data_IF_310808776407
#
_entry.id   IF_310808776407
#
_cell.length_a   1.000
_cell.length_b   1.000
_cell.length_c   1.000
_cell.angle_alpha   90.00
_cell.angle_beta   90.00
_cell.angle_gamma   90.00
#
_symmetry.space_group_name_H-M   'P 1'
#
loop_
_entity.id
_entity.type
_entity.pdbx_description
1 polymer ?
#
# COMPACT_ATOMS: atom_id res chain seq x y z
N UNK A 1 10.69 12.04 14.44
CA UNK A 1 11.06 12.38 13.48
C UNK A 1 9.93 13.37 13.04
N UNK A 2 9.76 13.69 11.67
CA UNK A 2 9.14 14.58 10.96
C UNK A 2 8.41 13.79 9.63
N UNK A 3 7.35 13.38 9.78
CA UNK A 3 6.62 12.09 8.75
C UNK A 3 5.94 13.09 7.84
N UNK A 4 6.01 12.96 6.55
CA UNK A 4 4.37 13.15 5.43
C UNK A 4 4.28 11.87 5.32
N UNK A 5 2.46 12.18 4.93
CA UNK A 5 1.97 11.04 4.52
C UNK A 5 1.27 11.29 3.30
N UNK A 6 1.63 10.90 1.87
CA UNK A 6 1.35 11.21 0.35
C UNK A 6 0.09 10.21 0.01
N UNK A 7 -1.02 10.95 -0.26
CA UNK A 7 -2.12 9.78 -0.11
C UNK A 7 -2.75 9.83 0.69
N UNK A 8 -2.82 10.54 1.98
CA UNK A 8 -3.28 10.40 3.49
C UNK A 8 -4.77 10.81 3.88
N UNK A 9 -5.86 10.64 2.25
CA UNK A 9 -7.52 10.55 2.62
C UNK A 9 -7.44 9.33 2.03
N UNK A 10 -6.69 8.40 1.39
CA UNK A 10 -7.04 7.10 1.16
C UNK A 10 -7.50 6.23 2.27
N UNK A 11 -8.01 4.96 2.15
CA UNK A 11 -7.49 3.81 2.98
C UNK A 11 -6.33 3.83 3.61
N UNK A 12 -5.07 3.28 2.99
CA UNK A 12 -3.57 3.14 3.58
C UNK A 12 -3.39 4.12 4.22
N UNK A 13 -3.64 5.72 3.64
CA UNK A 13 -2.88 6.38 4.51
C UNK A 13 -3.93 6.83 5.41
N UNK A 14 -5.00 6.56 6.03
CA UNK A 14 -5.82 6.67 7.06
C UNK A 14 -5.10 5.25 8.16
N UNK A 15 -5.10 4.15 7.31
CA UNK A 15 -4.48 3.25 8.00
C UNK A 15 -3.12 3.57 8.57
N UNK A 16 -1.97 4.13 7.75
CA UNK A 16 -1.01 4.62 8.31
C UNK A 16 -0.96 5.49 9.63
N UNK A 17 -1.86 6.40 9.47
CA UNK A 17 -1.95 7.51 10.80
C UNK A 17 -2.67 7.05 11.93
N UNK A 18 -3.37 5.91 11.67
CA UNK A 18 -3.71 5.01 13.02
C UNK A 18 -2.80 4.52 13.41
N UNK A 19 -2.33 3.49 12.92
CA UNK A 19 -0.70 2.51 12.60
C UNK A 19 0.47 3.31 13.70
N UNK A 20 0.58 4.36 13.25
CA UNK A 20 1.89 5.23 13.57
C UNK A 20 1.22 5.77 14.85
N UNK A 21 0.00 6.40 15.39
CA UNK A 21 -0.64 6.76 16.34
C UNK A 21 -1.02 5.66 17.78
N UNK A 22 -0.94 4.33 17.19
CA UNK A 22 -1.13 3.52 18.26
C UNK A 22 -0.03 2.82 18.86
N UNK A 23 0.71 2.92 17.61
CA UNK A 23 2.17 2.53 18.01
C UNK A 23 3.05 3.91 18.90
N UNK A 24 2.40 4.78 18.82
CA UNK A 24 3.29 5.59 19.59
C UNK A 24 4.60 6.02 18.83
N UNK A 25 4.18 6.12 17.44
CA UNK A 25 5.75 6.55 16.67
C UNK A 25 6.16 7.59 16.98
N UNK A 26 7.53 8.07 16.99
CA UNK A 26 8.45 9.17 17.80
C UNK A 26 8.25 10.41 16.51
N UNK A 27 6.74 10.79 16.25
CA UNK A 27 6.24 12.63 15.45
C UNK A 27 6.58 13.22 16.13
N UNK A 28 7.57 14.84 15.90
CA UNK A 28 7.78 15.95 15.98
C UNK A 28 6.68 16.39 15.33
N UNK A 29 6.57 16.41 14.02
CA UNK A 29 5.66 16.94 13.22
C UNK A 29 4.88 16.04 12.01
N UNK A 30 3.73 16.34 12.01
CA UNK A 30 3.06 15.25 10.50
C UNK A 30 2.73 16.36 10.19
N UNK A 31 3.23 15.84 8.41
CA UNK A 31 2.12 16.59 7.41
C UNK A 31 1.71 15.81 6.48
N UNK A 32 0.10 15.96 6.03
CA UNK A 32 -0.23 15.02 5.32
C UNK A 32 -0.92 15.50 4.14
N UNK A 33 -0.34 15.03 2.86
CA UNK A 33 -0.57 14.71 1.69
C UNK A 33 -1.84 14.09 0.62
N UNK A 34 -2.37 15.17 -0.04
CA UNK A 34 -3.58 14.41 -1.19
C UNK A 34 -3.94 15.45 -2.28
N UNK A 35 -4.75 14.93 -2.76
CA UNK A 35 -5.17 16.04 -4.28
C UNK A 35 -5.53 16.66 -3.48
N UNK A 36 -5.69 17.94 -4.57
CA UNK A 36 -6.21 19.48 -4.88
C UNK A 36 -7.85 19.06 -3.98
N UNK A 37 -8.97 18.19 -4.67
CA UNK A 37 -10.45 18.38 -3.44
C UNK A 37 -9.91 17.77 -2.08
N UNK A 38 -8.73 17.83 -1.53
CA UNK A 38 -8.59 17.37 0.07
C UNK A 38 -8.09 18.63 0.72
N UNK A 39 -7.03 18.52 -0.21
CA UNK A 39 -6.22 20.74 0.58
C UNK A 39 -7.09 21.18 0.99
N UNK A 40 -6.77 21.76 2.29
CA UNK A 40 -7.20 22.67 2.78
C UNK A 40 -8.39 22.14 4.01
N UNK A 41 -8.54 20.61 3.64
CA UNK A 41 -9.34 19.83 4.97
C UNK A 41 -8.88 19.75 6.04
N UNK A 42 -9.35 19.85 7.42
CA UNK A 42 -8.33 19.34 8.86
C UNK A 42 -8.83 17.78 9.49
N UNK A 43 -7.66 17.22 9.50
CA UNK A 43 -7.69 15.61 9.87
C UNK A 43 -7.51 16.13 11.26
N UNK A 44 -7.84 15.60 12.15
CA UNK A 44 -7.65 15.58 14.11
C UNK A 44 -6.64 14.35 13.66
N UNK A 45 -5.32 14.29 14.86
CA UNK A 45 -4.45 13.01 14.48
C UNK A 45 -4.00 13.20 16.37
N UNK A 46 -4.07 12.63 16.55
CA UNK A 46 -3.36 12.39 18.28
C UNK A 46 -4.51 13.30 18.89
N UNK A 47 -5.30 14.28 18.55
CA UNK A 47 -5.58 15.33 19.38
C UNK A 47 -5.26 16.33 18.95
N UNK A 48 -4.86 16.41 17.72
CA UNK A 48 -4.03 17.84 17.24
C UNK A 48 -4.43 18.13 15.59
N UNK A 49 -5.47 18.76 15.33
CA UNK A 49 -5.80 19.12 13.53
C UNK A 49 -4.10 19.66 13.02
N UNK A 50 -4.41 18.47 11.74
CA UNK A 50 -3.61 18.66 10.84
C UNK A 50 -3.96 18.93 9.47
N UNK A 51 -3.82 20.18 8.92
CA UNK A 51 -4.42 20.17 7.40
C UNK A 51 -3.44 19.82 6.18
N UNK A 52 -4.45 19.28 5.69
CA UNK A 52 -4.29 18.54 4.40
C UNK A 52 -3.90 19.44 3.22
N UNK A 53 -2.51 19.49 3.32
CA UNK A 53 -1.62 19.79 1.73
C UNK A 53 -1.94 19.09 0.52
N UNK A 54 -1.88 20.19 -0.69
CA UNK A 54 -1.53 19.35 -2.02
C UNK A 54 0.12 19.49 -1.81
N UNK A 55 0.61 18.00 -2.75
CA UNK A 55 2.04 17.79 -2.63
C UNK A 55 2.69 18.98 -3.89
N UNK A 56 3.68 19.29 -3.47
CA UNK A 56 4.34 20.41 -4.54
C UNK A 56 5.98 20.15 -4.17
N UNK A 57 6.36 21.18 -5.22
CA UNK A 57 7.91 20.92 -5.00
C UNK A 57 7.94 21.65 -4.20
N UNK A 58 8.96 21.44 -3.12
CA UNK A 58 9.64 21.93 -1.64
C UNK A 58 8.63 21.84 -0.66
N UNK A 59 8.36 21.27 -0.54
CA UNK A 59 6.71 20.76 0.41
C UNK A 59 7.66 19.43 1.04
N UNK A 60 7.95 19.32 0.55
CA UNK A 60 9.00 17.85 1.24
C UNK A 60 10.05 18.11 2.43
N UNK A 61 10.49 19.51 2.18
CA UNK A 61 11.80 19.99 2.70
C UNK A 61 11.58 19.81 4.17
N UNK A 62 12.78 19.47 4.98
CA UNK A 62 12.74 19.48 6.26
C UNK A 62 11.99 18.34 7.00
N UNK A 63 11.46 17.41 6.28
CA UNK A 63 10.82 15.78 6.35
C UNK A 63 11.78 14.78 6.59
N UNK A 64 11.76 14.38 7.57
CA UNK A 64 13.14 13.16 7.77
C UNK A 64 12.60 11.39 6.97
N UNK A 65 11.08 11.60 7.09
CA UNK A 65 10.50 10.40 6.10
C UNK A 65 9.12 10.37 5.82
N UNK A 66 8.75 10.25 4.32
CA UNK A 66 7.45 10.31 3.70
C UNK A 66 7.04 8.67 3.58
N UNK A 67 5.85 8.51 3.75
CA UNK A 67 5.00 7.32 3.61
C UNK A 67 4.22 7.57 1.91
N UNK A 68 4.45 6.66 1.65
CA UNK A 68 3.48 6.73 0.34
C UNK A 68 2.76 5.84 0.33
N UNK A 69 1.28 6.21 0.08
CA UNK A 69 -0.02 5.52 0.33
C UNK A 69 -0.93 6.09 -0.64
N UNK A 70 0.01 6.77 -2.08
CA UNK A 70 -0.82 6.96 -3.41
C UNK A 70 -0.82 5.55 -4.48
N UNK A 71 -1.46 6.40 -5.70
CA UNK A 71 -1.27 5.06 -6.70
C UNK A 71 0.50 5.34 -7.46
N UNK A 72 0.91 4.35 -8.15
CA UNK A 72 2.08 3.98 -8.65
C UNK A 72 2.70 5.44 -9.52
N UNK A 73 1.54 5.81 -10.19
CA UNK A 73 1.97 6.80 -11.14
C UNK A 73 2.43 8.23 -9.97
N UNK A 74 1.11 8.40 -9.23
CA UNK A 74 1.78 9.84 -8.08
C UNK A 74 2.99 9.44 -7.10
N UNK A 75 3.17 8.04 -6.80
CA UNK A 75 4.51 7.86 -6.42
C UNK A 75 5.59 8.24 -7.37
N UNK A 76 5.68 7.71 -8.70
CA UNK A 76 6.97 7.94 -9.08
C UNK A 76 6.86 9.44 -9.62
N UNK A 77 5.66 10.23 -9.43
CA UNK A 77 5.83 11.62 -9.90
C UNK A 77 6.56 12.04 -8.35
N UNK A 78 6.52 12.19 -7.33
CA UNK A 78 6.33 12.66 -6.41
C UNK A 78 8.07 12.08 -5.51
N UNK A 79 8.34 10.87 -5.57
CA UNK A 79 9.89 10.14 -4.71
C UNK A 79 10.55 10.57 -5.03
N UNK A 80 11.07 11.48 -6.12
CA UNK A 80 12.28 11.94 -6.37
C UNK A 80 12.80 13.41 -5.89
N UNK A 81 10.96 14.26 -5.54
CA UNK A 81 10.94 15.28 -4.80
C UNK A 81 11.25 15.19 -3.31
N UNK A 82 10.67 13.75 -2.76
CA UNK A 82 11.45 13.24 -1.90
C UNK A 82 12.42 13.16 -1.51
N UNK A 83 13.54 12.42 -2.35
CA UNK A 83 14.41 12.18 -2.14
C UNK A 83 15.57 13.27 -2.29
N UNK A 84 15.17 14.33 -3.02
CA UNK A 84 15.92 15.80 -3.80
C UNK A 84 15.54 16.64 -1.91
N UNK A 85 14.64 16.59 -1.13
CA UNK A 85 14.01 17.11 -0.37
C UNK A 85 15.02 16.81 0.83
N UNK A 86 15.94 15.37 0.97
CA UNK A 86 16.75 14.67 1.95
C UNK A 86 16.08 13.54 2.63
N UNK A 87 14.36 13.62 2.87
CA UNK A 87 13.73 12.50 3.25
C UNK A 87 14.12 11.13 2.49
N UNK A 88 13.20 10.16 3.33
CA UNK A 88 13.40 8.83 2.82
C UNK A 88 12.19 8.87 2.19
N UNK A 89 12.25 8.24 1.07
CA UNK A 89 10.58 7.43 0.88
C UNK A 89 10.37 6.35 0.92
N UNK A 90 9.21 6.00 2.06
CA UNK A 90 8.87 4.70 2.02
C UNK A 90 7.56 4.40 1.13
N UNK A 91 7.62 3.50 -0.22
CA UNK A 91 6.64 3.62 -0.90
C UNK A 91 5.34 2.19 -0.92
N UNK A 92 4.52 2.01 -0.32
CA UNK A 92 3.59 1.03 -0.67
C UNK A 92 2.98 0.66 -1.93
N UNK A 93 2.97 1.40 -2.94
CA UNK A 93 2.68 1.40 -4.23
C UNK A 93 3.78 0.48 -5.00
N UNK A 94 2.89 -0.30 -6.17
CA UNK A 94 3.88 -1.12 -6.73
C UNK A 94 4.95 -0.15 -7.67
N UNK A 95 5.05 0.84 -7.89
CA UNK A 95 6.01 1.75 -8.21
C UNK A 95 7.63 1.47 -8.54
N UNK A 96 7.78 1.01 -7.14
CA UNK A 96 9.42 0.76 -7.47
C UNK A 96 9.60 -0.67 -6.85
N UNK A 97 8.98 -1.61 -6.74
CA UNK A 97 9.08 -3.25 -6.20
C UNK A 97 10.04 -3.50 -6.88
N UNK A 98 10.20 -3.35 -8.29
CA UNK A 98 10.87 -4.29 -9.14
C UNK A 98 11.59 -3.77 -9.92
N UNK A 99 12.24 -2.11 -9.49
CA UNK A 99 13.65 -1.85 -9.71
C UNK A 99 14.94 -1.97 -8.72
N UNK A 100 15.76 -2.48 -9.65
CA UNK A 100 17.05 -2.71 -9.05
C UNK A 100 17.86 -2.00 -8.25
N UNK A 101 17.37 -1.09 -7.86
CA UNK A 101 18.11 -0.09 -6.99
C UNK A 101 17.41 0.41 -6.20
N UNK A 102 16.22 -0.33 -6.15
CA UNK A 102 15.22 -0.14 -4.59
C UNK A 102 14.86 -1.30 -4.39
N UNK A 103 15.59 -1.14 -2.70
CA UNK A 103 15.07 -2.58 -1.73
C UNK A 103 13.65 -2.88 -1.60
N UNK A 104 13.30 -4.41 -1.51
CA UNK A 104 12.24 -4.32 -1.22
C UNK A 104 12.30 -4.94 -0.22
N UNK A 105 11.66 -4.40 0.92
CA UNK A 105 11.43 -4.99 2.27
C UNK A 105 10.27 -5.02 2.71
N UNK A 106 10.28 -7.13 3.31
CA UNK A 106 9.49 -6.95 4.94
C UNK A 106 10.58 -7.27 5.87
N UNK A 107 10.15 -6.42 7.19
CA UNK A 107 10.82 -6.43 7.89
C UNK A 107 11.09 -7.27 8.70
N UNK A 108 10.14 -8.65 8.97
CA UNK A 108 10.24 -10.03 9.11
C UNK A 108 11.24 -10.51 8.56
N UNK A 109 11.45 -10.42 7.40
CA UNK A 109 12.16 -11.42 6.33
C UNK A 109 13.35 -11.13 5.99
N UNK A 110 13.84 -9.25 5.58
CA UNK A 110 15.41 -9.10 4.84
C UNK A 110 14.99 -8.05 5.71
N UNK A 111 14.95 -7.46 6.88
CA UNK A 111 15.49 -5.81 7.30
C UNK A 111 16.80 -5.42 6.85
N UNK A 112 17.58 -6.20 6.98
CA UNK A 112 18.82 -5.75 6.25
C UNK A 112 18.84 -4.79 5.22
N UNK A 113 18.18 -5.59 4.27
CA UNK A 113 17.93 -4.66 3.16
C UNK A 113 17.70 -3.48 2.93
N UNK A 114 17.00 -2.50 4.13
CA UNK A 114 16.67 -1.51 4.35
C UNK A 114 18.13 -0.36 4.42
N UNK A 115 19.34 -0.90 4.49
CA UNK A 115 20.67 -0.20 4.36
C UNK A 115 21.02 0.13 3.63
N UNK A 116 20.44 -0.69 2.28
CA UNK A 116 20.74 -0.58 0.59
C UNK A 116 20.09 0.37 0.03
N UNK A 117 18.91 1.15 0.44
CA UNK A 117 18.24 2.28 -0.15
C UNK A 117 18.99 3.44 -0.55
N UNK A 118 18.87 3.85 -1.71
CA UNK A 118 18.80 5.26 -2.27
C UNK A 118 18.26 6.11 -2.20
N UNK A 119 17.49 6.66 -1.01
CA UNK A 119 15.92 7.75 -0.91
C UNK A 119 14.71 7.12 -1.06
N UNK A 120 14.60 5.75 -1.83
CA UNK A 120 13.73 5.07 -1.98
C UNK A 120 13.45 3.63 -1.35
N UNK A 121 12.81 3.31 -0.27
CA UNK A 121 12.44 1.81 -0.09
C UNK A 121 11.18 1.71 -0.29
N UNK A 122 11.07 0.22 -1.00
CA UNK A 122 9.55 -0.27 -1.56
C UNK A 122 9.01 -1.45 -0.18
N UNK A 123 7.10 -1.27 -0.32
CA UNK A 123 7.03 -2.67 0.72
C UNK A 123 6.05 -2.83 -0.28
N UNK A 124 6.56 -4.49 -0.40
CA UNK A 124 5.86 -5.53 -1.01
C UNK A 124 4.00 -5.60 -1.04
N UNK A 125 3.75 -6.18 -1.89
CA UNK A 125 2.19 -6.56 -1.86
C UNK A 125 1.64 -7.31 -0.57
N UNK A 126 0.39 -6.99 -0.54
CA UNK A 126 -0.50 -7.62 0.56
C UNK A 126 -0.08 -9.34 0.63
N UNK A 127 -0.67 -9.41 -0.37
CA UNK A 127 -0.26 -11.40 -0.48
C UNK A 127 1.16 -11.81 0.01
N UNK A 128 1.85 -11.22 -1.04
CA UNK A 128 3.44 -11.52 -0.83
C UNK A 128 3.71 -11.49 0.65
N UNK A 129 3.58 -10.26 1.30
CA UNK A 129 4.23 -9.74 2.84
C UNK A 129 3.00 -11.20 3.69
N UNK A 130 1.87 -11.53 3.45
CA UNK A 130 1.56 -12.62 4.34
C UNK A 130 2.25 -13.76 4.03
N UNK A 131 1.99 -14.28 2.71
CA UNK A 131 2.80 -15.35 2.24
C UNK A 131 4.01 -15.98 2.97
N UNK A 132 5.09 -14.64 2.29
CA UNK A 132 6.37 -14.44 2.78
C UNK A 132 6.68 -14.65 4.31
N UNK A 133 6.07 -13.81 5.15
CA UNK A 133 6.45 -14.10 6.50
C UNK A 133 6.58 -15.19 6.81
N UNK A 134 4.61 -15.71 6.17
CA UNK A 134 4.73 -16.89 6.91
C UNK A 134 5.31 -18.17 7.35
N UNK A 135 6.24 -18.15 5.31
CA UNK A 135 6.73 -19.34 5.12
C UNK A 135 8.27 -19.47 5.44
N UNK A 136 8.64 -17.84 6.46
CA UNK A 136 10.13 -17.50 5.96
C UNK A 136 10.85 -18.19 6.95
N UNK A 137 10.37 -18.66 8.51
CA UNK A 137 10.58 -19.54 9.42
C UNK A 137 10.77 -21.09 8.73
N UNK A 138 10.06 -21.17 7.76
CA UNK A 138 10.41 -22.84 7.00
C UNK A 138 11.49 -22.37 6.56
N UNK A 139 11.73 -21.95 5.63
CA UNK A 139 12.92 -21.62 4.89
C UNK A 139 14.19 -21.36 5.64
N UNK A 140 13.74 -21.01 6.74
CA UNK A 140 15.36 -20.87 8.09
C UNK A 140 15.56 -21.83 7.91
N UNK A 141 14.89 -23.08 8.14
CA UNK A 141 15.07 -24.44 8.61
C UNK A 141 15.53 -25.24 7.03
N UNK A 142 15.09 -25.03 6.14
CA UNK A 142 15.24 -25.82 4.70
C UNK A 142 14.50 -25.00 3.68
N UNK A 143 15.62 -24.85 2.86
CA UNK A 143 15.42 -23.80 1.66
C UNK A 143 13.90 -24.22 0.82
N UNK A 144 13.13 -23.63 0.73
CA UNK A 144 12.09 -23.74 -0.19
C UNK A 144 12.02 -23.75 -1.71
N UNK A 145 12.11 -24.42 -2.71
CA UNK A 145 12.27 -24.74 -3.78
C UNK A 145 11.18 -24.55 -4.59
N UNK A 146 9.80 -24.49 -4.35
CA UNK A 146 8.95 -24.46 -4.84
C UNK A 146 7.67 -24.23 -3.72
N UNK A 147 6.76 -23.14 -3.82
CA UNK A 147 4.92 -22.96 -3.55
C UNK A 147 4.25 -23.02 -4.31
N UNK A 148 3.05 -23.67 -3.92
CA UNK A 148 1.74 -23.15 -4.85
C UNK A 148 1.12 -22.69 -3.38
N UNK A 149 0.11 -21.28 -3.52
CA UNK A 149 -0.27 -20.37 -2.80
C UNK A 149 -1.86 -19.92 -3.43
N UNK A 150 -2.62 -20.73 -2.53
CA UNK A 150 -4.14 -20.02 -2.77
C UNK A 150 -4.39 -19.06 -1.40
N UNK A 151 -5.06 -17.87 -2.07
CA UNK A 151 -5.07 -16.69 -1.55
C UNK A 151 -6.66 -16.42 -1.12
N UNK A 152 -7.38 -15.56 -0.25
CA UNK A 152 -8.71 -15.63 -0.45
C UNK A 152 -8.02 -13.87 -0.08
N UNK A 153 -8.35 -13.18 -0.56
CA UNK A 153 -8.82 -11.15 -0.45
C UNK A 153 -9.61 -10.81 -0.26
N UNK A 154 -9.56 -9.77 0.85
CA UNK A 154 -10.54 -9.05 1.33
C UNK A 154 -10.85 -7.63 -0.02
N UNK A 155 -12.18 -7.31 0.07
CA UNK A 155 -12.62 -6.52 -0.51
C UNK A 155 -11.78 -4.78 -1.01
N UNK A 156 -11.79 -4.99 0.60
CA UNK A 156 -10.41 -3.61 0.79
C UNK A 156 -9.44 -3.59 -0.41
N UNK A 157 -8.46 -4.65 -0.78
CA UNK A 157 -7.56 -4.44 -1.65
C UNK A 157 -7.99 -3.80 -3.14
N UNK A 158 -9.44 -3.85 -3.93
CA UNK A 158 -10.01 -2.35 -3.99
C UNK A 158 -10.13 -1.82 -3.89
N UNK A 159 -9.18 -0.61 -3.14
CA UNK A 159 -9.45 0.54 -2.51
C UNK A 159 -10.59 1.09 -1.48
N UNK A 160 -10.90 2.14 -1.67
CA UNK A 160 -11.85 2.95 -0.80
C UNK A 160 -13.23 2.09 -1.65
N UNK A 161 -13.28 1.78 -2.96
CA UNK A 161 -14.52 1.84 -3.48
C UNK A 161 -15.14 0.21 -3.35
N UNK A 162 -14.27 -0.99 -2.93
CA UNK A 162 -14.64 -2.31 -3.03
C UNK A 162 -15.38 -2.44 -1.88
N UNK A 163 -15.04 -2.00 -0.23
CA UNK A 163 -16.18 -2.46 0.92
C UNK A 163 -17.51 -1.24 1.01
N UNK A 164 -17.38 -0.39 -0.07
CA UNK A 164 -18.72 0.33 -0.12
C UNK A 164 -19.74 -0.34 -0.64
N UNK A 165 -19.09 -0.82 -2.19
CA UNK A 165 -19.50 -1.52 -3.13
C UNK A 165 -20.54 -2.95 -2.62
N UNK A 166 -19.32 -3.41 -1.65
CA UNK A 166 -19.89 -4.56 -1.18
C UNK A 166 -21.27 -4.33 -0.75
N UNK A 167 -21.18 -3.25 0.74
CA UNK A 167 -22.45 -2.71 1.62
C UNK A 167 -23.60 -2.74 0.94
N UNK A 168 -23.44 -1.82 -0.43
CA UNK A 168 -24.43 -1.53 -1.59
C UNK A 168 -25.14 -2.88 -1.88
N UNK A 169 -24.55 -3.74 -2.37
CA UNK A 169 -25.10 -4.59 -2.85
C UNK A 169 -25.52 -5.75 -2.30
N UNK A 170 -25.36 -6.11 -0.59
CA UNK A 170 -25.71 -6.71 0.52
C UNK A 170 -27.21 -5.97 0.96
N UNK A 171 -27.26 -4.42 0.73
CA UNK A 171 -28.13 -3.63 1.17
C UNK A 171 -29.28 -3.69 -0.58
N UNK A 172 -29.04 -3.91 -1.74
CA UNK A 172 -29.53 -4.28 -2.36
C UNK A 172 -30.69 -5.75 -2.43
N UNK A 173 -29.69 -6.68 -2.12
CA UNK A 173 -29.94 -8.17 -2.25
C UNK A 173 -30.96 -8.08 -0.76
N UNK A 174 -31.06 -7.17 0.24
CA UNK A 174 -31.67 -7.08 1.50
C UNK A 174 -33.38 -6.68 1.01
N UNK A 175 -32.87 -6.05 0.28
CA UNK A 175 -34.15 -5.42 -0.38
C UNK A 175 -34.88 -5.44 -1.31
N UNK A 176 -34.46 -6.61 -2.20
CA UNK A 176 -34.99 -6.91 -3.05
C UNK A 176 -34.87 -6.45 -4.80
N UNK A 177 -33.51 -5.24 -4.74
CA UNK A 177 -33.04 -4.28 -5.60
C UNK A 177 -31.96 -5.30 -6.54
N UNK A 178 -32.13 -4.84 -7.73
CA UNK A 178 -30.90 -5.76 -8.97
C UNK A 178 -29.83 -4.87 -7.77
N UNK A 179 -28.49 -5.86 -8.01
CA UNK A 179 -27.44 -5.41 -7.70
C UNK A 179 -26.34 -5.87 -9.53
N UNK A 180 -26.11 -3.91 -9.15
CA UNK A 180 -24.66 -3.43 -10.38
C UNK A 180 -23.91 -3.31 -10.32
N UNK A 181 -22.58 -4.42 -10.16
CA UNK A 181 -20.99 -4.09 -10.27
C UNK A 181 -20.74 -2.88 -10.48
N UNK A 182 -19.68 -2.16 -10.14
CA UNK A 182 -18.81 -1.24 -10.40
C UNK A 182 -17.45 -1.13 -10.12
N UNK A 183 -17.03 -1.55 -9.01
CA UNK A 183 -15.84 -1.72 -8.61
C UNK A 183 -15.25 -3.23 -9.53
N UNK A 184 -16.40 -4.21 -8.68
CA UNK A 184 -15.96 -5.67 -9.30
C UNK A 184 -16.56 -5.74 -10.80
N UNK A 185 -15.83 -6.87 -11.64
CA UNK A 185 -16.53 -7.77 -12.47
C UNK A 185 -17.96 -8.11 -12.81
N UNK A 186 -18.06 -8.46 -10.82
CA UNK A 186 -19.27 -9.40 -10.38
C UNK A 186 -19.89 -9.16 -9.34
N UNK A 187 -21.07 -9.62 -8.88
CA UNK A 187 -21.36 -9.18 -7.75
C UNK A 187 -20.67 -9.85 -6.43
N UNK A 188 -20.27 -9.18 -5.99
CA UNK A 188 -19.30 -9.22 -4.82
C UNK A 188 -19.66 -10.24 -3.46
N UNK A 189 -21.01 -9.08 -3.37
CA UNK A 189 -21.93 -9.68 -2.02
C UNK A 189 -22.11 -11.31 -2.05
N UNK A 190 -21.63 -11.92 -1.27
CA UNK A 190 -21.74 -13.66 -0.78
C UNK A 190 -21.50 -14.33 -2.17
N UNK A 191 -20.15 -13.94 -2.49
CA UNK A 191 -19.71 -14.55 -3.80
C UNK A 191 -17.97 -14.22 -3.18
N UNK A 192 -17.26 -15.19 -4.35
CA UNK A 192 -16.01 -15.57 -4.24
C UNK A 192 -15.38 -15.03 -5.79
N UNK A 193 -14.40 -13.93 -6.75
CA UNK A 193 -14.53 -13.76 -8.03
C UNK A 193 -13.05 -14.32 -8.04
N UNK A 194 -12.62 -15.67 -8.36
CA UNK A 194 -11.32 -16.34 -8.59
C UNK A 194 -10.62 -15.53 -9.37
N UNK A 195 -10.24 -14.26 -9.42
CA UNK A 195 -9.11 -13.69 -10.58
C UNK A 195 -9.11 -12.27 -9.43
N UNK A 196 -8.05 -11.74 -9.38
CA UNK A 196 -7.22 -10.46 -9.08
C UNK A 196 -6.71 -9.39 -10.14
N UNK A 197 -6.90 -8.34 -10.02
CA UNK A 197 -6.17 -8.07 -11.52
C UNK A 197 -6.26 -8.60 -12.67
N UNK A 198 -6.03 -8.10 -13.79
CA UNK A 198 -6.04 -8.41 -15.26
C UNK A 198 -4.99 -9.56 -15.75
N UNK A 199 -4.87 -10.42 -16.71
CA UNK A 199 -4.05 -11.25 -17.01
C UNK A 199 -3.05 -10.22 -17.44
N UNK A 200 -1.64 -11.04 -17.31
CA UNK A 200 -0.19 -10.45 -17.28
C UNK A 200 0.51 -11.43 -18.24
N UNK A 201 0.40 -12.72 -18.01
CA UNK A 201 1.67 -13.51 -18.43
C UNK A 201 0.73 -14.65 -18.90
N UNK A 202 0.93 -15.28 -19.70
CA UNK A 202 0.83 -16.86 -19.90
C UNK A 202 -0.77 -17.28 -18.84
N UNK A 203 -1.84 -16.64 -18.88
CA UNK A 203 -2.67 -17.13 -18.48
C UNK A 203 -3.03 -16.58 -16.49
N UNK A 204 -1.55 -16.03 -15.98
CA UNK A 204 -1.40 -15.79 -14.93
C UNK A 204 -2.08 -13.87 -14.94
N UNK A 205 -2.75 -13.47 -13.95
CA UNK A 205 -3.24 -12.22 -13.49
C UNK A 205 -1.86 -11.61 -12.64
N UNK A 206 -1.98 -10.30 -12.66
CA UNK A 206 -1.04 -9.40 -11.82
C UNK A 206 -0.49 -9.39 -10.69
N UNK A 207 -2.02 -9.87 -9.87
CA UNK A 207 -1.61 -10.07 -8.58
C UNK A 207 -0.85 -11.56 -8.27
N UNK A 208 -1.41 -12.15 -9.38
CA UNK A 208 -0.01 -13.67 -9.21
C UNK A 208 1.26 -13.41 -9.63
N UNK A 209 1.72 -12.46 -10.27
CA UNK A 209 2.91 -12.28 -10.75
C UNK A 209 3.34 -11.57 -9.88
N UNK A 210 2.60 -10.45 -9.01
CA UNK A 210 3.39 -10.08 -8.35
C UNK A 210 4.18 -11.46 -6.94
N UNK A 211 3.31 -11.96 -6.38
CA UNK A 211 3.50 -12.65 -5.60
C UNK A 211 4.63 -13.60 -5.87
N UNK A 212 4.83 -14.05 -7.38
CA UNK A 212 6.03 -14.88 -8.17
C UNK A 212 7.28 -13.59 -7.65
N UNK A 213 6.88 -12.96 -8.28
CA UNK A 213 8.44 -12.34 -8.85
C UNK A 213 8.86 -10.82 -7.42
N UNK A 214 8.09 -10.17 -6.93
CA UNK A 214 8.68 -10.34 -5.26
C UNK A 214 8.83 -10.97 -4.54
N UNK A 215 8.53 -12.26 -4.06
CA UNK A 215 8.70 -13.53 -3.21
C UNK A 215 10.10 -13.69 -3.67
N UNK A 216 10.79 -13.76 -5.12
CA UNK A 216 11.77 -14.23 -5.60
C UNK A 216 12.63 -13.01 -5.14
N UNK A 217 12.81 -11.81 -5.11
CA UNK A 217 13.65 -10.35 -4.86
C UNK A 217 13.48 -10.53 -3.34
N UNK A 218 12.94 -10.81 -2.53
CA UNK A 218 12.86 -10.71 -0.67
C UNK A 218 13.42 -12.23 -0.58
N UNK A 219 12.82 -13.47 -1.09
CA UNK A 219 14.17 -14.70 -0.53
C UNK A 219 15.17 -14.80 -1.17
#
# INVERSE_FOLDING_TARGET
YKVGILGATGAVGREMMKILAERQFPISELRLFASSRSAGKVVEWNGRPVMIQEPSEGNFRGLDIVLGAAESDIARLYAPEVVRAGAVFVDNSSAYRMDDDVPLVIPEVNPEDVKLHHGIIASANCSTIITVTAVNALNAISPIRAMVASTYQAVSGAGAGGPVELAEEVEALRTGKPVQPKVFSHQIAYNLIPQIGGEQYEGYTSEEMKMQNEGRKIM
#
